data_IF_014100275743
#
_entry.id   IF_014100275743
#
_cell.length_a   1.000
_cell.length_b   1.000
_cell.length_c   1.000
_cell.angle_alpha   90.00
_cell.angle_beta   90.00
_cell.angle_gamma   90.00
#
_symmetry.space_group_name_H-M   'P 1'
#
loop_
_entity.id
_entity.type
_entity.pdbx_description
1 polymer ?
#
# COMPACT_ATOMS: atom_id res chain seq x y z
N UNK A 1 -12.14 27.88 7.66
CA UNK A 1 -13.83 28.63 6.44
C UNK A 1 -13.01 28.98 5.82
N UNK A 2 -13.63 28.89 4.48
CA UNK A 2 -13.51 29.62 3.03
C UNK A 2 -14.45 30.27 2.65
N UNK A 3 -14.47 31.46 1.98
CA UNK A 3 -15.18 32.11 1.58
C UNK A 3 -15.21 32.39 0.28
N UNK A 4 -16.24 31.58 -0.61
CA UNK A 4 -16.36 31.61 -2.19
C UNK A 4 -17.62 32.25 -3.03
N UNK A 5 -17.42 32.73 -4.06
CA UNK A 5 -18.49 33.43 -4.83
C UNK A 5 -19.46 32.23 -4.95
N UNK A 6 -21.09 33.02 -5.05
CA UNK A 6 -22.46 32.10 -5.18
C UNK A 6 -22.30 31.26 -6.24
N UNK A 7 -22.99 30.17 -5.66
CA UNK A 7 -22.88 29.43 -6.77
C UNK A 7 -22.09 28.32 -6.92
N UNK A 8 -20.85 28.16 -5.87
CA UNK A 8 -19.61 27.28 -5.98
C UNK A 8 -19.42 26.90 -4.94
N UNK A 9 -19.31 25.25 -4.47
CA UNK A 9 -19.16 24.78 -2.85
C UNK A 9 -17.73 24.65 -2.91
N UNK A 10 -17.44 24.69 -1.77
CA UNK A 10 -15.79 24.70 -0.94
C UNK A 10 -15.96 23.02 -0.28
N UNK A 11 -15.23 22.17 -0.57
CA UNK A 11 -14.65 20.92 0.42
C UNK A 11 -13.54 21.18 0.63
N UNK A 12 -13.29 21.04 1.85
CA UNK A 12 -12.10 20.80 2.52
C UNK A 12 -12.13 19.37 3.60
N UNK A 13 -11.25 19.32 4.50
CA UNK A 13 -11.16 18.09 5.19
C UNK A 13 -11.98 18.12 6.20
N UNK A 14 -12.23 16.64 7.66
CA UNK A 14 -13.46 16.91 8.02
C UNK A 14 -14.43 17.27 7.42
N UNK A 15 -15.48 17.62 8.76
CA UNK A 15 -17.15 17.19 8.45
C UNK A 15 -17.57 19.02 8.43
N UNK A 16 -18.48 19.63 7.39
CA UNK A 16 -19.08 20.64 7.43
C UNK A 16 -19.83 21.00 8.38
N UNK A 17 -19.58 21.75 9.00
CA UNK A 17 -20.62 22.54 10.67
C UNK A 17 -21.89 23.52 10.14
N UNK A 18 -20.98 24.51 8.87
CA UNK A 18 -21.91 25.49 8.71
C UNK A 18 -21.58 25.89 7.44
N UNK A 19 -22.71 26.65 6.74
CA UNK A 19 -22.57 27.31 5.62
C UNK A 19 -23.22 28.76 5.66
N UNK A 20 -22.64 30.03 5.83
CA UNK A 20 -22.69 31.41 5.78
C UNK A 20 -23.52 31.53 4.34
N UNK A 21 -24.31 31.92 4.43
CA UNK A 21 -25.27 32.68 3.06
C UNK A 21 -25.15 34.05 3.13
N UNK A 22 -24.43 34.37 2.36
CA UNK A 22 -24.46 36.24 1.75
C UNK A 22 -25.00 36.65 0.26
N UNK A 23 -25.01 37.62 -0.22
CA UNK A 23 -26.20 38.38 -1.48
C UNK A 23 -24.87 37.78 -2.66
N UNK A 24 -23.15 37.75 -2.41
CA UNK A 24 -22.69 37.34 -3.57
C UNK A 24 -21.71 35.87 -3.57
N UNK A 25 -21.53 35.73 -2.15
CA UNK A 25 -20.61 34.44 -1.60
C UNK A 25 -21.46 33.75 -0.80
N UNK A 26 -20.81 32.63 -0.15
CA UNK A 26 -21.09 31.32 0.62
C UNK A 26 -19.78 31.50 1.76
N UNK A 27 -19.62 31.30 3.01
CA UNK A 27 -18.43 30.76 3.57
C UNK A 27 -18.81 29.38 4.02
N UNK A 28 -18.15 28.46 3.80
CA UNK A 28 -17.92 27.06 4.16
C UNK A 28 -17.32 26.68 5.32
N UNK A 29 -17.67 26.49 6.60
CA UNK A 29 -16.95 25.86 7.90
C UNK A 29 -16.99 24.34 7.68
N UNK A 30 -15.58 24.08 7.86
CA UNK A 30 -15.26 22.90 7.98
C UNK A 30 -14.50 22.52 8.93
N UNK A 31 -14.74 21.77 10.14
CA UNK A 31 -13.94 21.18 10.48
C UNK A 31 -13.55 19.60 11.07
N UNK A 32 -11.72 20.11 11.69
CA UNK A 32 -11.24 18.29 11.54
C UNK A 32 -11.41 18.17 13.03
N UNK A 33 -11.83 17.30 13.36
CA UNK A 33 -11.69 16.71 14.79
C UNK A 33 -10.10 15.66 14.76
N UNK A 34 -9.83 14.74 14.04
CA UNK A 34 -8.80 14.43 14.42
C UNK A 34 -6.97 14.76 14.07
N UNK A 35 -5.81 14.87 14.48
CA UNK A 35 -5.17 15.54 14.16
C UNK A 35 -4.85 15.33 12.78
N UNK A 36 -3.84 16.55 12.19
CA UNK A 36 -4.08 16.46 10.68
C UNK A 36 -2.70 17.25 10.35
N UNK A 37 -1.88 16.59 9.47
CA UNK A 37 -0.58 17.11 8.96
C UNK A 37 -0.76 18.21 7.68
N UNK A 38 -0.10 18.94 7.70
CA UNK A 38 0.26 20.29 7.24
C UNK A 38 0.20 20.07 5.34
N UNK A 39 0.84 19.20 5.01
CA UNK A 39 0.42 18.44 3.44
C UNK A 39 -1.04 17.95 3.15
N UNK A 40 -1.63 17.40 4.39
CA UNK A 40 -2.72 16.83 4.28
C UNK A 40 -3.82 17.29 4.21
N UNK A 41 -3.66 18.86 4.61
CA UNK A 41 -4.89 20.16 4.20
C UNK A 41 -5.21 20.71 3.20
N UNK A 42 -6.24 20.53 2.38
CA UNK A 42 -6.87 20.76 1.41
C UNK A 42 -8.37 21.31 1.23
N UNK A 43 -8.08 22.30 -0.06
CA UNK A 43 -9.16 23.46 -0.07
C UNK A 43 -9.42 23.04 -1.40
N UNK A 44 -10.65 22.16 -1.73
CA UNK A 44 -11.56 21.79 -3.18
C UNK A 44 -12.37 23.12 -3.26
N UNK A 45 -12.84 23.69 -4.41
CA UNK A 45 -14.00 25.10 -4.90
C UNK A 45 -14.23 24.76 -5.96
N UNK A 46 -15.78 24.14 -6.27
CA UNK A 46 -16.30 24.26 -7.79
C UNK A 46 -17.74 23.68 -7.58
N UNK A 47 -18.92 23.67 -8.51
CA UNK A 47 -19.75 23.49 -9.28
C UNK A 47 -20.18 21.98 -8.67
N UNK A 48 -19.80 21.65 -7.90
CA UNK A 48 -20.01 20.42 -7.38
C UNK A 48 -21.14 19.73 -6.88
N UNK A 49 -21.76 18.44 -7.53
CA UNK A 49 -22.79 18.18 -6.82
C UNK A 49 -22.57 16.81 -5.78
N UNK A 50 -23.12 16.16 -4.84
CA UNK A 50 -22.68 15.38 -3.84
C UNK A 50 -23.80 13.95 -3.98
N UNK A 51 -23.22 13.05 -3.51
CA UNK A 51 -23.81 11.90 -3.13
C UNK A 51 -23.53 11.39 -2.28
N UNK A 52 -24.12 10.23 -1.40
CA UNK A 52 -23.36 9.81 -0.15
C UNK A 52 -24.04 8.18 0.15
N UNK A 53 -23.18 7.46 0.98
CA UNK A 53 -23.96 6.37 1.49
C UNK A 53 -23.30 6.15 2.45
N UNK A 54 -23.94 5.33 3.73
CA UNK A 54 -23.61 5.08 5.07
C UNK A 54 -22.81 3.63 4.47
N UNK A 55 -21.47 3.76 5.27
CA UNK A 55 -20.74 2.04 5.55
C UNK A 55 -21.08 1.93 7.03
N UNK A 56 -21.19 0.28 6.90
CA UNK A 56 -21.57 0.14 8.43
C UNK A 56 -19.97 -1.10 8.86
N UNK A 57 -19.16 -0.35 9.20
CA UNK A 57 -17.49 -0.57 9.54
C UNK A 57 -17.20 -0.87 11.04
N UNK A 58 -16.03 -1.12 10.98
CA UNK A 58 -15.68 -2.16 12.29
C UNK A 58 -16.24 -0.73 14.19
N UNK A 59 -16.15 0.32 13.64
CA UNK A 59 -16.44 1.28 14.57
C UNK A 59 -17.66 1.97 14.44
N UNK A 60 -18.53 1.34 14.06
CA UNK A 60 -20.40 1.56 13.61
C UNK A 60 -20.30 2.23 12.21
N UNK A 61 -21.29 3.26 12.12
CA UNK A 61 -21.47 4.40 11.06
C UNK A 61 -20.43 5.10 10.53
N UNK A 62 -20.47 4.80 9.24
CA UNK A 62 -19.12 6.25 8.23
C UNK A 62 -19.74 6.17 7.46
N UNK A 63 -19.57 7.85 7.66
CA UNK A 63 -20.52 8.57 6.09
C UNK A 63 -19.45 8.42 5.43
N UNK A 64 -19.56 7.80 3.71
CA UNK A 64 -18.78 8.43 2.54
C UNK A 64 -19.51 9.29 1.54
N UNK A 65 -19.21 10.18 1.87
CA UNK A 65 -19.22 11.55 0.76
C UNK A 65 -18.35 11.38 -0.61
N UNK A 66 -19.09 11.58 -1.29
CA UNK A 66 -19.21 11.97 -3.29
C UNK A 66 -19.49 12.88 -3.77
N UNK A 67 -17.99 14.13 -3.71
CA UNK A 67 -18.55 15.50 -4.63
C UNK A 67 -17.76 15.62 -6.17
N UNK A 68 -18.91 15.48 -6.73
CA UNK A 68 -18.06 15.48 -8.25
C UNK A 68 -18.75 16.60 -9.45
N UNK A 69 -17.82 16.96 -10.32
CA UNK A 69 -18.28 17.92 -10.79
C UNK A 69 -19.78 17.34 -11.79
N UNK A 70 -20.76 18.35 -11.92
CA UNK A 70 -22.38 17.93 -11.77
C UNK A 70 -22.94 17.13 -13.59
N UNK A 71 -21.61 17.31 -14.84
CA UNK A 71 -21.95 16.88 -15.61
C UNK A 71 -21.10 14.86 -15.67
N UNK A 72 -20.68 14.52 -14.15
CA UNK A 72 -20.30 13.56 -13.94
C UNK A 72 -21.28 12.66 -12.98
N UNK A 73 -21.90 13.33 -12.52
CA UNK A 73 -22.56 12.45 -11.31
C UNK A 73 -22.96 10.83 -11.63
N UNK A 74 -23.31 10.17 -12.48
CA UNK A 74 -23.78 9.45 -13.23
C UNK A 74 -22.73 8.34 -13.51
N UNK A 75 -21.54 8.91 -13.65
CA UNK A 75 -20.30 8.41 -14.56
C UNK A 75 -19.55 7.81 -12.81
N UNK A 76 -20.08 8.78 -12.15
CA UNK A 76 -19.20 8.48 -10.46
C UNK A 76 -20.06 7.43 -9.88
N UNK A 77 -21.07 7.80 -9.64
CA UNK A 77 -22.47 6.47 -9.19
C UNK A 77 -21.53 4.85 -9.23
N UNK A 78 -21.53 5.00 -10.68
CA UNK A 78 -21.30 4.09 -11.01
C UNK A 78 -19.38 3.55 -11.06
N UNK A 79 -18.60 4.56 -10.57
CA UNK A 79 -17.40 4.30 -10.83
C UNK A 79 -16.87 3.78 -9.07
N UNK A 80 -17.62 4.74 -8.38
CA UNK A 80 -17.10 4.83 -6.89
C UNK A 80 -17.54 4.17 -6.02
N UNK A 81 -18.22 3.12 -6.78
CA UNK A 81 -18.40 1.66 -6.33
C UNK A 81 -17.73 0.81 -5.71
N UNK A 82 -16.41 1.03 -6.04
CA UNK A 82 -14.83 0.61 -5.41
C UNK A 82 -14.53 1.10 -4.10
N UNK A 83 -15.29 2.10 -3.55
CA UNK A 83 -14.96 3.00 -2.70
C UNK A 83 -15.48 2.27 -1.17
N UNK A 84 -16.44 1.72 -1.49
CA UNK A 84 -16.71 1.11 -0.38
C UNK A 84 -16.23 -0.49 0.00
N UNK A 85 -15.76 -1.12 -1.35
CA UNK A 85 -15.29 -2.49 -1.50
C UNK A 85 -13.98 -2.25 -0.67
N UNK A 86 -13.40 -0.85 -0.95
CA UNK A 86 -11.80 -0.41 -0.52
C UNK A 86 -12.03 -0.25 0.82
N UNK A 87 -13.23 0.22 1.28
CA UNK A 87 -12.96 0.30 2.67
C UNK A 87 -13.32 -1.42 3.30
N UNK A 88 -13.99 -2.07 2.97
CA UNK A 88 -14.43 -3.78 3.06
C UNK A 88 -12.35 -4.38 3.36
N UNK A 89 -12.30 -4.61 2.03
CA UNK A 89 -11.02 -4.70 2.04
C UNK A 89 -9.96 -3.81 3.42
N UNK A 90 -9.60 -2.59 3.61
CA UNK A 90 -8.64 -1.96 4.34
C UNK A 90 -9.26 -2.05 5.64
N UNK A 91 -10.24 -2.09 5.90
CA UNK A 91 -10.75 -2.77 7.45
C UNK A 91 -10.12 -3.93 7.62
N UNK A 92 -10.18 -4.32 6.83
CA UNK A 92 -10.00 -6.17 7.47
C UNK A 92 -8.79 -6.15 7.54
N UNK A 93 -7.83 -5.54 6.26
CA UNK A 93 -6.36 -6.10 6.59
C UNK A 93 -5.95 -4.87 8.06
N UNK A 94 -6.24 -3.70 7.93
CA UNK A 94 -5.32 -2.54 8.64
C UNK A 94 -6.51 -2.50 9.88
N UNK A 95 -7.42 -2.67 9.84
CA UNK A 95 -8.11 -2.32 11.00
C UNK A 95 -9.13 -1.35 10.89
N UNK A 96 -9.99 -0.56 12.01
CA UNK A 96 -11.24 0.49 11.15
C UNK A 96 -10.27 1.78 10.91
N UNK A 97 -11.40 2.01 9.94
CA UNK A 97 -10.85 3.54 9.37
C UNK A 97 -10.28 4.31 10.30
N UNK A 98 -9.45 5.19 10.44
CA UNK A 98 -9.06 6.41 11.48
C UNK A 98 -9.66 7.02 11.60
N UNK A 99 -10.08 8.19 10.54
CA UNK A 99 -11.23 9.22 11.13
C UNK A 99 -12.38 9.09 10.53
N UNK A 100 -12.67 8.41 11.30
CA UNK A 100 -14.67 8.28 11.57
C UNK A 100 -15.03 9.45 11.52
N UNK A 101 -14.68 10.13 12.93
CA UNK A 101 -15.78 11.40 13.09
C UNK A 101 -15.10 12.78 12.62
N UNK A 102 -14.58 12.26 11.18
CA UNK A 102 -13.83 13.39 10.07
C UNK A 102 -14.78 12.81 8.76
N UNK A 103 -15.73 11.81 8.89
CA UNK A 103 -16.00 11.14 7.31
C UNK A 103 -15.13 10.83 6.80
N UNK A 104 -15.45 10.17 5.25
CA UNK A 104 -14.61 9.42 4.49
C UNK A 104 -14.78 10.28 3.33
N UNK A 105 -14.49 10.69 2.31
CA UNK A 105 -14.71 11.75 1.11
C UNK A 105 -13.62 11.43 -0.22
N UNK A 106 -14.60 11.39 -1.37
CA UNK A 106 -14.19 11.57 -2.60
C UNK A 106 -14.47 12.94 -3.39
N UNK A 107 -12.98 13.94 -3.54
CA UNK A 107 -13.35 14.66 -4.44
C UNK A 107 -12.96 14.99 -5.62
N UNK A 108 -13.50 15.07 -6.90
CA UNK A 108 -13.12 15.26 -8.37
C UNK A 108 -12.54 16.23 -8.39
N UNK A 109 -11.09 16.12 -8.86
CA UNK A 109 -10.01 17.47 -9.34
C UNK A 109 -9.73 17.08 -10.81
N UNK A 110 -9.22 18.36 -11.20
CA UNK A 110 -8.58 18.38 -12.59
C UNK A 110 -7.16 17.60 -13.18
N UNK A 111 -6.41 17.14 -11.79
CA UNK A 111 -5.39 16.67 -11.54
C UNK A 111 -5.40 14.81 -11.06
N UNK A 112 -4.59 14.13 -11.32
CA UNK A 112 -4.79 12.46 -10.97
C UNK A 112 -5.67 12.41 -9.94
N UNK A 113 -4.96 12.58 -8.36
CA UNK A 113 -5.68 12.12 -6.91
C UNK A 113 -4.81 12.62 -6.50
N UNK A 114 -4.45 12.67 -4.78
CA UNK A 114 -3.98 12.80 -3.68
C UNK A 114 -4.53 12.40 -2.26
N UNK A 115 -3.80 11.84 -1.73
CA UNK A 115 -4.01 11.46 -0.28
C UNK A 115 -5.00 12.40 0.67
N UNK A 116 -5.33 13.61 0.92
CA UNK A 116 -5.33 14.47 1.43
C UNK A 116 -6.50 14.15 2.89
N UNK A 117 -6.05 13.98 4.20
CA UNK A 117 -6.92 13.57 4.51
C UNK A 117 -8.13 13.40 5.03
N UNK A 118 -9.28 12.40 4.81
CA UNK A 118 -10.77 12.43 4.94
C UNK A 118 -11.10 13.17 3.76
N UNK A 119 -10.78 14.16 2.72
CA UNK A 119 -10.91 14.54 1.58
C UNK A 119 -10.21 13.83 0.44
N UNK A 120 -9.85 12.75 0.00
CA UNK A 120 -8.81 12.19 -1.13
C UNK A 120 -9.49 13.12 -2.36
N UNK A 121 -8.86 13.41 -3.07
CA UNK A 121 -8.72 13.60 -4.16
C UNK A 121 -9.13 13.00 -5.74
N UNK A 122 -9.33 12.95 -6.39
CA UNK A 122 -9.70 11.95 -7.89
C UNK A 122 -10.08 12.27 -8.98
N UNK A 123 -9.20 12.09 -10.07
CA UNK A 123 -8.88 12.28 -11.45
C UNK A 123 -8.76 11.79 -12.17
N UNK A 124 -8.77 10.23 -11.97
CA UNK A 124 -9.15 8.89 -12.78
C UNK A 124 -9.78 8.97 -14.23
N UNK A 125 -10.48 9.67 -14.34
CA UNK A 125 -11.18 10.11 -15.36
C UNK A 125 -12.52 8.80 -15.47
N UNK A 126 -12.58 8.28 -14.48
CA UNK A 126 -13.72 7.19 -14.50
C UNK A 126 -13.20 6.09 -14.85
N UNK A 127 -11.74 5.80 -14.94
CA UNK A 127 -12.10 4.59 -15.38
C UNK A 127 -10.81 3.47 -14.13
N UNK A 128 -10.85 2.30 -15.17
CA UNK A 128 -10.33 1.17 -14.38
C UNK A 128 -8.92 1.01 -14.51
N UNK A 129 -7.91 0.62 -13.75
CA UNK A 129 -6.55 0.69 -13.76
C UNK A 129 -5.68 2.53 -13.44
N UNK A 130 -5.02 2.88 -13.38
CA UNK A 130 -4.10 3.73 -13.78
C UNK A 130 -4.04 4.21 -15.07
N UNK A 131 -5.60 5.31 -15.41
CA UNK A 131 -6.05 6.16 -16.13
C UNK A 131 -6.17 4.98 -17.19
N UNK A 132 -6.82 4.28 -16.94
CA UNK A 132 -6.84 3.63 -18.15
C UNK A 132 -6.05 1.84 -18.19
N UNK A 133 -5.01 1.86 -17.84
CA UNK A 133 -3.79 1.23 -17.97
C UNK A 133 -3.86 0.38 -16.72
N UNK A 134 -3.18 -1.13 -17.49
CA UNK A 134 -2.60 -2.24 -15.75
C UNK A 134 -1.57 -2.31 -15.90
N UNK A 135 -1.22 -1.85 -14.77
CA UNK A 135 0.57 -1.43 -14.13
C UNK A 135 1.01 -2.77 -13.89
N UNK A 136 0.41 -4.03 -13.55
CA UNK A 136 1.02 -5.45 -13.15
C UNK A 136 1.13 -6.12 -14.80
N UNK A 137 0.37 -5.46 -16.14
CA UNK A 137 0.36 -6.51 -16.71
C UNK A 137 -0.54 -7.59 -17.04
N UNK A 138 -1.19 -8.15 -16.23
CA UNK A 138 -1.74 -9.05 -15.55
C UNK A 138 -3.41 -9.54 -15.90
N UNK A 139 -3.94 -8.63 -16.03
CA UNK A 139 -5.73 -7.86 -16.29
C UNK A 139 -6.04 -7.56 -14.70
N UNK A 140 -5.49 -7.97 -13.54
CA UNK A 140 -5.98 -7.88 -12.48
C UNK A 140 -6.01 -6.29 -11.96
N UNK A 141 -4.93 -5.29 -12.46
CA UNK A 141 -4.76 -3.75 -12.24
C UNK A 141 -5.94 -3.07 -12.97
N UNK A 142 -7.26 -3.61 -14.00
CA UNK A 142 -7.92 -3.59 -14.48
C UNK A 142 -9.41 -3.90 -13.79
N UNK A 143 -9.29 -4.41 -12.68
CA UNK A 143 -10.35 -4.95 -11.87
C UNK A 143 -10.86 -3.88 -10.82
N UNK A 144 -9.90 -2.83 -10.60
CA UNK A 144 -10.27 -1.83 -9.38
C UNK A 144 -9.86 -0.23 -10.10
N UNK A 145 -10.40 0.61 -10.06
CA UNK A 145 -10.29 2.28 -9.72
C UNK A 145 -8.79 2.27 -9.10
N UNK A 146 -7.58 2.80 -9.53
CA UNK A 146 -6.34 2.64 -9.00
C UNK A 146 -6.26 3.91 -7.90
N UNK A 147 -6.87 5.13 -8.25
CA UNK A 147 -6.19 5.94 -7.66
C UNK A 147 -7.76 5.85 -6.27
N UNK A 148 -8.42 5.41 -6.30
CA UNK A 148 -9.67 5.48 -4.87
C UNK A 148 -8.87 4.67 -4.15
N UNK A 149 -8.50 3.19 -4.64
CA UNK A 149 -7.84 2.41 -3.69
C UNK A 149 -5.97 2.50 -3.31
N UNK A 150 -5.44 3.37 -4.23
CA UNK A 150 -4.02 3.76 -3.95
C UNK A 150 -4.05 5.11 -2.78
N UNK A 151 -4.93 6.19 -2.96
CA UNK A 151 -4.80 7.23 -2.39
C UNK A 151 -5.64 6.88 -0.90
N UNK A 152 -6.72 6.18 -0.89
CA UNK A 152 -7.27 5.92 0.33
C UNK A 152 -6.60 4.63 1.34
N UNK A 153 -5.49 3.96 0.56
CA UNK A 153 -4.80 3.23 1.44
C UNK A 153 -3.59 4.30 2.45
N UNK A 154 -3.23 5.71 1.95
CA UNK A 154 -2.75 6.79 2.32
C UNK A 154 -3.31 7.08 4.00
N UNK A 155 -4.69 6.55 3.80
CA UNK A 155 -5.74 7.35 5.07
C UNK A 155 -4.85 6.27 6.50
N UNK A 156 -4.85 4.91 6.38
CA UNK A 156 -4.02 4.19 7.55
C UNK A 156 -2.42 4.31 7.05
N UNK A 157 -1.82 4.51 6.09
CA UNK A 157 -0.01 4.84 5.83
C UNK A 157 0.02 5.76 4.99
N UNK A 158 -0.30 7.13 5.75
CA UNK A 158 0.72 8.82 5.77
C UNK A 158 -0.27 9.41 6.29
N UNK A 159 -1.65 9.16 6.83
CA UNK A 159 -2.25 10.23 7.33
C UNK A 159 -2.46 9.53 8.91
N UNK A 160 -2.60 8.57 9.25
CA UNK A 160 -2.59 7.89 10.54
C UNK A 160 -1.21 7.43 10.83
N UNK A 161 -0.49 7.06 10.28
CA UNK A 161 1.11 7.04 10.55
C UNK A 161 2.06 7.43 9.10
N UNK A 162 2.45 8.43 9.86
CA UNK A 162 3.32 9.14 9.23
C UNK A 162 5.20 9.13 9.21
N UNK A 163 6.06 9.61 8.41
CA UNK A 163 7.57 9.39 8.78
C UNK A 163 7.68 10.92 9.42
N UNK A 164 9.09 10.55 9.93
CA UNK A 164 9.58 11.62 10.18
C UNK A 164 10.63 12.66 9.36
N UNK A 165 10.99 12.01 8.70
CA UNK A 165 11.67 12.22 7.45
C UNK A 165 11.68 11.98 6.19
N UNK A 166 11.58 12.71 5.08
CA UNK A 166 11.37 12.50 3.76
C UNK A 166 12.24 10.72 3.30
N UNK A 167 12.84 10.90 3.65
CA UNK A 167 14.37 9.53 3.82
C UNK A 167 13.22 8.02 3.96
N UNK A 168 11.95 8.09 4.36
CA UNK A 168 11.61 7.04 5.10
C UNK A 168 10.19 6.99 4.47
N UNK A 169 9.93 7.74 3.22
CA UNK A 169 8.50 8.00 1.95
C UNK A 169 8.42 6.72 1.96
N UNK A 170 8.80 5.36 2.34
CA UNK A 170 8.43 4.24 1.83
C UNK A 170 7.31 3.75 2.60
N UNK A 171 7.78 4.01 3.85
CA UNK A 171 6.51 3.61 4.93
C UNK A 171 5.33 4.09 4.09
N UNK A 172 5.21 5.36 3.32
CA UNK A 172 3.88 5.74 2.62
C UNK A 172 3.57 4.52 1.84
N UNK A 173 4.36 4.96 0.69
CA UNK A 173 4.02 4.33 -0.68
C UNK A 173 4.13 3.26 -0.75
N UNK A 174 5.15 2.32 0.02
CA UNK A 174 5.16 0.74 0.25
C UNK A 174 3.88 0.28 0.20
N UNK A 175 3.34 0.76 1.63
CA UNK A 175 2.07 0.25 2.49
C UNK A 175 0.91 0.54 1.58
N UNK A 176 1.08 1.49 1.04
CA UNK A 176 -0.29 2.45 0.26
C UNK A 176 -0.10 1.37 -0.93
N UNK A 177 1.20 1.15 -1.89
CA UNK A 177 1.03 0.16 -3.11
C UNK A 177 0.73 -0.38 -2.99
N UNK A 178 0.94 -1.62 -1.38
CA UNK A 178 0.83 -3.10 -1.30
C UNK A 178 -1.22 -3.02 -0.91
N UNK A 179 -1.36 -2.25 -0.39
CA UNK A 179 -2.89 -1.85 -0.37
C UNK A 179 -3.76 -2.37 -1.46
N UNK A 180 -3.12 -2.34 -2.48
CA UNK A 180 -3.86 -2.47 -3.71
C UNK A 180 -3.64 -4.14 -4.46
N UNK A 181 -2.86 -5.06 -3.78
CA UNK A 181 -2.52 -6.20 -3.68
C UNK A 181 -3.39 -6.75 -2.54
N UNK A 182 -3.82 -6.23 -1.24
CA UNK A 182 -4.71 -6.93 -0.44
C UNK A 182 -6.06 -6.67 -0.98
N UNK A 183 -6.38 -5.15 -1.48
CA UNK A 183 -7.86 -5.35 -2.25
C UNK A 183 -7.91 -6.25 -3.30
N UNK A 184 -7.09 -6.84 -3.80
CA UNK A 184 -7.53 -8.34 -4.69
C UNK A 184 -7.28 -9.28 -4.40
N UNK A 185 -6.76 -9.44 -2.67
CA UNK A 185 -6.57 -10.55 -2.23
C UNK A 185 -8.09 -11.29 -1.26
N UNK A 186 -8.59 -9.92 -0.58
CA UNK A 186 -9.87 -10.06 0.18
C UNK A 186 -11.06 -9.89 -1.21
N UNK A 187 -11.01 -9.72 -2.79
CA UNK A 187 -12.39 -9.93 -3.28
C UNK A 187 -11.87 -10.90 -4.14
N UNK A 188 -10.76 -10.75 -4.82
CA UNK A 188 -10.46 -11.98 -6.31
C UNK A 188 -9.45 -13.25 -5.36
N UNK A 189 -9.44 -13.20 -4.62
CA UNK A 189 -8.32 -13.91 -3.95
C UNK A 189 -6.42 -14.03 -3.92
N UNK A 190 -5.66 -15.22 -3.77
CA UNK A 190 -4.82 -14.67 -3.30
C UNK A 190 -3.99 -15.09 -4.86
N UNK A 191 -4.30 -16.03 -5.74
CA UNK A 191 -3.70 -16.09 -7.11
C UNK A 191 -3.84 -14.40 -7.84
N UNK A 192 -5.11 -13.91 -8.03
CA UNK A 192 -4.82 -12.62 -8.23
C UNK A 192 -4.16 -11.63 -7.57
N UNK A 193 -3.97 -11.70 -6.20
CA UNK A 193 -3.08 -10.80 -5.33
C UNK A 193 -1.51 -11.04 -5.96
N UNK A 194 -1.31 -11.74 -5.85
CA UNK A 194 0.14 -12.63 -6.18
C UNK A 194 0.76 -12.37 -7.83
N UNK A 195 -0.19 -12.23 -8.60
CA UNK A 195 -0.40 -12.57 -10.27
C UNK A 195 0.26 -10.99 -10.04
N UNK A 196 -0.77 -10.13 -9.10
CA UNK A 196 -0.80 -8.63 -9.57
C UNK A 196 0.51 -7.89 -8.89
N UNK A 197 1.15 -8.06 -7.65
CA UNK A 197 2.34 -7.65 -7.12
C UNK A 197 3.75 -8.10 -7.65
N UNK A 198 3.76 -9.42 -8.38
CA UNK A 198 4.65 -9.66 -9.09
C UNK A 198 4.72 -9.37 -10.63
N UNK A 199 3.53 -8.98 -10.82
CA UNK A 199 3.38 -8.03 -12.45
C UNK A 199 4.10 -6.96 -12.12
N UNK A 200 3.78 -6.29 -11.14
CA UNK A 200 4.18 -4.76 -10.69
C UNK A 200 5.96 -4.51 -10.87
N UNK A 201 6.46 -6.20 -10.68
CA UNK A 201 8.03 -5.68 -10.49
C UNK A 201 8.71 -5.21 -11.91
N UNK A 202 7.77 -5.59 -13.12
CA UNK A 202 8.17 -4.96 -14.53
C UNK A 202 8.84 -3.54 -14.01
N UNK A 203 8.59 -2.62 -13.59
CA UNK A 203 8.61 -1.42 -13.14
C UNK A 203 9.60 -0.55 -12.04
N UNK A 204 10.15 -1.90 -12.02
CA UNK A 204 11.56 -1.66 -10.66
C UNK A 204 12.65 -1.56 -11.05
N UNK A 205 13.64 -0.19 -10.79
CA UNK A 205 14.78 -0.11 -11.14
C UNK A 205 16.04 -0.59 -10.94
N UNK A 206 15.77 -0.56 -9.40
CA UNK A 206 16.87 -0.65 -8.58
C UNK A 206 17.90 0.06 -8.67
N UNK A 207 17.84 1.53 -8.97
CA UNK A 207 18.60 2.52 -9.39
C UNK A 207 19.33 3.17 -8.12
N UNK A 208 18.70 3.02 -7.04
CA UNK A 208 19.01 3.93 -5.61
C UNK A 208 18.48 2.94 -4.73
N UNK A 209 19.06 3.15 -3.16
CA UNK A 209 18.15 2.44 -2.58
C UNK A 209 16.80 3.08 -2.39
N UNK A 210 15.94 2.35 -0.93
CA UNK A 210 14.63 2.83 -1.11
C UNK A 210 14.77 3.82 0.36
N UNK A 211 15.60 3.60 0.98
CA UNK A 211 15.94 5.09 2.18
C UNK A 211 16.66 5.58 1.53
N UNK A 212 15.76 7.14 1.43
CA UNK A 212 17.18 8.46 0.93
C UNK A 212 17.92 8.95 2.03
N UNK A 213 19.37 9.80 1.88
CA UNK A 213 19.83 10.27 2.19
C UNK A 213 18.37 11.10 3.58
N UNK A 214 18.77 11.41 4.81
CA UNK A 214 18.21 12.06 5.69
C UNK A 214 19.08 13.45 6.30
N UNK A 215 17.95 14.17 6.22
CA UNK A 215 18.31 15.52 6.48
C UNK A 215 18.41 16.50 5.51
N UNK A 216 18.40 16.14 4.60
CA UNK A 216 18.26 16.85 3.24
C UNK A 216 16.69 16.93 2.39
N UNK A 217 16.01 16.27 3.09
CA UNK A 217 14.68 16.90 1.91
C UNK A 217 14.97 15.95 0.92
N UNK A 218 15.37 14.78 0.35
CA UNK A 218 15.51 13.56 -0.28
C UNK A 218 14.63 12.09 -0.19
N UNK A 219 13.86 11.37 -0.47
CA UNK A 219 13.67 10.58 -0.85
C UNK A 219 14.33 9.54 -1.70
N UNK A 220 14.16 7.59 -1.51
CA UNK A 220 15.01 7.57 -2.01
C UNK A 220 14.10 6.87 -3.77
N UNK A 221 14.22 5.82 -4.17
CA UNK A 221 13.97 4.80 -5.09
C UNK A 221 13.11 3.86 -4.70
N UNK A 222 12.56 3.98 -6.12
CA UNK A 222 11.76 2.39 -6.35
C UNK A 222 10.39 1.72 -4.98
N UNK A 223 9.85 3.31 -4.12
CA UNK A 223 9.35 3.18 -2.59
C UNK A 223 7.73 2.59 -2.88
N UNK A 224 7.72 2.11 -4.37
CA UNK A 224 6.29 1.76 -4.95
C UNK A 224 6.10 0.38 -4.88
N UNK A 225 6.76 -0.22 -6.90
CA UNK A 225 6.52 -1.50 -6.61
C UNK A 225 7.19 -2.20 -5.49
N UNK A 226 8.88 -1.92 -5.93
CA UNK A 226 9.56 -2.86 -4.80
C UNK A 226 9.09 -2.97 -3.24
N UNK A 227 8.32 -1.50 -2.77
CA UNK A 227 8.25 -1.61 -0.99
C UNK A 227 7.34 -2.67 -1.50
N UNK A 228 6.27 -2.95 -2.29
CA UNK A 228 5.10 -3.77 -2.51
C UNK A 228 5.29 -5.09 -2.45
N UNK A 229 6.40 -5.21 -3.05
CA UNK A 229 6.89 -6.70 -3.24
C UNK A 229 7.60 -7.18 -2.16
N UNK A 230 8.78 -6.34 -1.18
CA UNK A 230 8.87 -6.24 -0.15
C UNK A 230 8.23 -6.97 0.72
N UNK A 231 7.04 -6.00 1.30
CA UNK A 231 6.19 -6.31 2.03
C UNK A 231 5.43 -7.65 1.75
N UNK A 232 5.15 -8.14 0.17
CA UNK A 232 4.42 -9.62 -0.01
C UNK A 232 5.47 -10.97 0.18
N UNK A 233 6.77 -10.52 0.08
CA UNK A 233 8.11 -11.49 0.49
C UNK A 233 7.72 -11.54 2.11
N UNK A 234 7.69 -10.62 3.15
CA UNK A 234 7.28 -10.48 4.11
C UNK A 234 6.15 -11.47 5.00
N UNK A 235 4.85 -11.08 4.34
CA UNK A 235 3.96 -12.47 4.32
C UNK A 235 4.39 -13.40 3.92
N UNK A 236 4.68 -14.35 2.76
CA UNK A 236 5.73 -15.16 2.45
C UNK A 236 6.36 -16.02 3.77
N UNK A 237 7.23 -15.13 4.48
CA UNK A 237 8.11 -15.33 5.62
C UNK A 237 7.18 -15.26 6.53
N UNK A 238 6.17 -14.62 6.88
CA UNK A 238 5.55 -15.02 7.83
C UNK A 238 4.51 -16.78 8.07
N UNK A 239 4.46 -16.84 6.66
CA UNK A 239 3.86 -18.28 6.12
C UNK A 239 2.10 -18.30 7.31
N UNK A 240 1.44 -17.38 7.69
CA UNK A 240 0.41 -17.01 8.39
C UNK A 240 -0.43 -15.54 7.81
N UNK A 241 -1.32 -15.81 6.76
CA UNK A 241 -2.29 -14.74 6.46
C UNK A 241 -2.33 -13.88 7.76
N UNK A 242 -3.04 -14.71 9.05
CA UNK A 242 -3.72 -14.24 10.01
C UNK A 242 -2.68 -13.26 10.77
N UNK A 243 -1.46 -14.19 11.43
CA UNK A 243 -0.07 -13.49 11.39
C UNK A 243 -0.24 -12.14 10.88
N UNK A 244 0.51 -12.20 9.12
CA UNK A 244 0.25 -11.05 8.61
C UNK A 244 -1.02 -9.77 9.00
N UNK A 245 -1.84 -10.37 9.07
CA UNK A 245 -2.61 -9.07 9.32
C UNK A 245 -2.95 -8.57 10.52
N UNK A 246 -2.87 -9.63 11.43
CA UNK A 246 -2.11 -9.05 12.92
C UNK A 246 -1.41 -8.12 12.90
N UNK A 247 -0.16 -8.17 12.37
CA UNK A 247 0.78 -7.14 12.06
C UNK A 247 0.79 -5.68 11.75
N UNK A 248 -0.10 -6.30 10.31
CA UNK A 248 -0.85 -4.60 9.91
C UNK A 248 -2.06 -3.95 10.88
N UNK A 249 -2.61 -5.06 11.16
CA UNK A 249 -3.79 -3.81 12.19
C UNK A 249 -3.09 -3.27 13.37
N UNK A 250 -2.21 -4.31 13.70
CA UNK A 250 -1.19 -3.98 14.79
C UNK A 250 -0.43 -2.07 14.53
N UNK A 251 0.31 -2.45 13.68
CA UNK A 251 0.97 -1.02 12.81
C UNK A 251 -0.32 0.08 13.41
N UNK A 252 -1.62 -0.23 12.64
CA UNK A 252 -2.46 1.25 12.51
C UNK A 252 -3.39 1.43 14.02
N UNK A 253 -2.77 0.50 14.83
CA UNK A 253 -3.38 0.74 16.42
C UNK A 253 -2.20 1.48 17.35
N UNK A 254 -0.86 0.82 16.99
CA UNK A 254 -0.18 1.05 17.97
C UNK A 254 0.29 2.54 17.68
N UNK A 255 0.66 2.64 16.46
CA UNK A 255 1.29 3.83 16.17
C UNK A 255 0.19 4.84 15.44
N UNK A 256 -1.35 4.52 15.98
CA UNK A 256 -2.69 5.44 15.84
C UNK A 256 -1.67 7.06 15.73
N UNK A 257 -2.24 7.83 14.88
CA UNK A 257 -1.94 9.23 14.82
C UNK A 257 -0.63 9.70 15.06
N UNK A 258 0.65 9.16 15.25
CA UNK A 258 2.16 9.40 15.24
C UNK A 258 2.73 9.66 13.86
N UNK A 259 4.23 9.78 14.07
CA UNK A 259 5.19 10.05 13.48
C UNK A 259 6.53 8.69 13.70
N UNK A 260 6.37 7.81 12.73
CA UNK A 260 7.65 7.16 13.06
C UNK A 260 9.19 7.60 12.15
N UNK A 261 10.18 6.86 12.92
CA UNK A 261 11.18 6.03 11.84
C UNK A 261 11.14 4.90 10.94
N UNK A 262 11.75 4.50 10.17
CA UNK A 262 11.84 3.23 9.06
C UNK A 262 12.08 2.25 10.81
N UNK A 263 13.03 2.49 11.32
CA UNK A 263 13.37 1.45 12.22
C UNK A 263 12.47 1.35 13.37
N UNK A 264 11.86 1.96 14.08
CA UNK A 264 10.19 1.73 14.75
C UNK A 264 9.40 0.93 13.57
N UNK A 265 9.02 0.92 12.73
CA UNK A 265 8.39 -0.44 11.74
C UNK A 265 9.20 -1.77 11.54
N UNK A 266 10.55 -1.46 10.97
CA UNK A 266 11.22 -2.44 11.07
C UNK A 266 11.14 -3.66 12.36
N UNK A 267 11.74 -2.90 13.63
CA UNK A 267 11.60 -4.01 15.31
C UNK A 267 10.20 -4.27 15.12
N UNK A 268 9.13 -3.69 14.97
CA UNK A 268 7.48 -3.69 15.22
C UNK A 268 7.25 -4.83 14.53
N UNK A 269 7.94 -5.08 13.04
CA UNK A 269 7.76 -6.09 11.89
C UNK A 269 8.44 -7.39 12.60
N UNK A 270 9.55 -7.19 12.55
CA UNK A 270 10.35 -8.40 13.20
C UNK A 270 9.76 -8.86 15.15
N UNK A 271 9.66 -7.95 15.61
CA UNK A 271 8.52 -8.65 17.01
C UNK A 271 7.82 -9.29 16.74
N UNK A 272 6.71 -8.59 15.98
CA UNK A 272 5.24 -9.65 16.10
C UNK A 272 5.49 -10.76 14.88
N UNK A 273 6.63 -10.23 14.35
CA UNK A 273 6.25 -11.65 13.67
C UNK A 273 7.88 -12.56 13.90
N UNK A 274 8.73 -12.81 15.23
CA UNK A 274 8.90 -13.51 16.22
C UNK A 274 10.02 -14.22 15.86
N UNK A 275 10.65 -13.31 14.25
CA UNK A 275 11.73 -13.48 13.66
C UNK A 275 12.37 -12.19 13.24
N UNK A 276 13.82 -12.10 13.67
CA UNK A 276 14.69 -11.25 13.14
C UNK A 276 15.04 -11.19 11.61
N UNK A 277 14.18 -9.86 11.24
CA UNK A 277 14.57 -9.04 9.71
C UNK A 277 15.33 -8.12 9.51
N UNK A 278 16.00 -7.83 10.69
CA UNK A 278 17.27 -6.89 10.75
C UNK A 278 17.91 -6.87 8.99
N UNK A 279 18.41 -8.01 8.85
CA UNK A 279 19.66 -8.28 7.54
C UNK A 279 18.49 -8.09 6.13
N UNK A 280 17.12 -8.94 6.34
CA UNK A 280 16.27 -8.01 5.38
C UNK A 280 15.89 -7.00 4.92
N UNK A 281 15.98 -6.22 6.37
CA UNK A 281 15.39 -4.91 5.83
C UNK A 281 16.74 -3.96 5.36
N UNK A 282 17.90 -4.71 5.71
CA UNK A 282 19.06 -3.85 5.42
C UNK A 282 19.46 -4.32 3.78
N UNK A 283 19.35 -5.15 3.06
CA UNK A 283 19.31 -5.79 2.13
C UNK A 283 18.23 -5.24 1.29
N UNK A 284 17.11 -5.05 1.68
CA UNK A 284 16.13 -4.21 0.93
C UNK A 284 15.65 -2.90 0.82
N UNK A 285 15.55 -2.91 1.71
CA UNK A 285 15.46 -1.01 2.26
C UNK A 285 16.88 0.11 1.69
N UNK A 286 18.10 -0.84 2.08
CA UNK A 286 19.36 0.37 1.89
C UNK A 286 20.59 -0.25 0.68
N UNK A 287 19.91 -1.59 0.05
CA UNK A 287 20.75 -1.80 -1.18
C UNK A 287 20.09 -1.77 -2.38
N UNK A 288 20.55 -1.99 -3.30
CA UNK A 288 20.26 -2.18 -4.59
C UNK A 288 20.31 -3.25 -4.47
N UNK A 289 20.96 -4.32 -4.36
CA UNK A 289 20.74 -5.91 -4.45
C UNK A 289 20.18 -6.38 -4.50
N UNK A 290 19.64 -7.25 -5.54
CA UNK A 290 18.28 -8.64 -5.21
C UNK A 290 19.39 -9.52 -4.74
N UNK A 291 18.53 -10.14 -3.89
CA UNK A 291 18.71 -11.48 -3.41
C UNK A 291 18.81 -12.58 -4.66
N UNK A 292 19.80 -13.41 -4.38
CA UNK A 292 20.43 -14.80 -5.50
C UNK A 292 20.35 -15.71 -4.77
N UNK A 293 19.12 -16.90 -5.49
CA UNK A 293 18.94 -18.08 -4.46
C UNK A 293 20.04 -18.68 -6.07
N UNK A 294 20.83 -19.04 -5.38
CA UNK A 294 22.05 -20.07 -6.37
C UNK A 294 21.81 -21.17 -5.68
N UNK A 295 21.73 -22.12 -6.61
CA UNK A 295 22.06 -23.60 -6.32
C UNK A 295 22.29 -24.41 -7.50
N UNK A 296 22.77 -25.61 -6.93
CA UNK A 296 23.19 -26.82 -8.26
C UNK A 296 22.71 -27.60 -7.62
N UNK A 297 22.91 -29.07 -8.23
CA UNK A 297 21.71 -30.10 -8.79
C UNK A 297 23.41 -31.75 -8.56
N UNK A 298 23.26 -32.66 -7.69
CA UNK A 298 24.42 -33.31 -7.67
C UNK A 298 23.89 -34.84 -7.36
N UNK A 299 23.99 -35.89 -8.29
CA UNK A 299 23.38 -37.12 -7.53
C UNK A 299 22.01 -37.32 -6.77
N UNK A 300 20.89 -36.43 -7.02
CA UNK A 300 19.68 -36.72 -6.36
C UNK A 300 20.02 -35.51 -4.71
N UNK A 301 21.29 -35.12 -4.87
CA UNK A 301 21.30 -33.78 -3.83
C UNK A 301 21.10 -32.41 -4.58
N UNK A 302 20.37 -31.27 -3.84
CA UNK A 302 20.18 -29.97 -4.07
C UNK A 302 21.36 -29.52 -3.01
N UNK A 303 21.64 -28.80 -3.27
CA UNK A 303 22.92 -27.81 -2.70
C UNK A 303 22.22 -26.44 -2.91
N UNK A 304 22.23 -25.44 -2.32
CA UNK A 304 22.27 -23.87 -2.16
C UNK A 304 22.69 -23.07 -0.94
N UNK A 305 22.46 -22.06 -1.82
CA UNK A 305 22.92 -20.66 -0.88
C UNK A 305 22.63 -19.65 -1.39
N UNK A 306 22.56 -18.17 -0.38
CA UNK A 306 22.42 -16.88 -0.39
C UNK A 306 23.54 -16.01 -1.07
N UNK A 307 23.49 -15.70 -2.37
CA UNK A 307 24.60 -14.77 -3.52
C UNK A 307 24.23 -13.72 -3.92
N UNK A 308 24.72 -12.08 -3.77
CA UNK A 308 24.43 -11.19 -3.71
C UNK A 308 23.19 -10.37 -2.51
N UNK A 309 23.88 -10.88 -1.70
CA UNK A 309 23.55 -10.26 -0.32
C UNK A 309 24.27 -9.40 0.47
N UNK A 310 24.14 -8.62 1.59
CA UNK A 310 24.62 -8.34 2.74
C UNK A 310 24.93 -9.45 3.57
N UNK A 311 26.14 -8.85 4.71
CA UNK A 311 26.61 -10.17 5.28
C UNK A 311 25.79 -10.66 6.36
N UNK A 312 25.36 -11.98 6.55
CA UNK A 312 24.87 -12.35 7.79
C UNK A 312 23.38 -12.63 7.31
N UNK A 313 23.08 -12.63 6.21
CA UNK A 313 22.00 -12.51 5.62
C UNK A 313 20.71 -13.65 5.47
N UNK A 314 19.57 -13.41 6.17
CA UNK A 314 18.92 -14.09 6.34
C UNK A 314 16.96 -14.22 5.87
N UNK A 315 16.98 -15.08 5.29
CA UNK A 315 15.55 -15.35 4.69
C UNK A 315 15.44 -16.49 4.08
N UNK A 316 13.92 -17.04 4.66
CA UNK A 316 13.53 -18.39 4.68
C UNK A 316 13.48 -18.46 3.03
N UNK A 317 12.69 -19.51 2.02
CA UNK A 317 12.57 -19.23 0.31
C UNK A 317 11.56 -20.66 0.50
N UNK A 318 10.61 -20.53 -0.14
CA UNK A 318 9.99 -21.66 -0.82
C UNK A 318 10.59 -22.04 -2.59
N UNK A 319 10.98 -23.31 -2.65
CA UNK A 319 11.17 -24.00 -4.01
C UNK A 319 10.21 -25.04 -4.06
N UNK A 320 9.98 -25.71 -5.01
CA UNK A 320 9.37 -26.69 -5.72
C UNK A 320 10.30 -27.67 -5.76
N UNK A 321 10.26 -28.60 -5.69
CA UNK A 321 10.67 -29.62 -6.02
C UNK A 321 10.42 -31.07 -6.42
N UNK A 322 9.98 -31.03 -7.83
CA UNK A 322 8.68 -31.31 -8.98
C UNK A 322 7.59 -31.17 -8.43
N UNK A 323 6.64 -31.27 -7.91
CA UNK A 323 5.41 -30.60 -6.99
C UNK A 323 5.19 -30.79 -6.42
N UNK A 324 6.34 -31.04 -5.65
CA UNK A 324 6.47 -30.66 -3.66
C UNK A 324 6.99 -29.16 -3.41
N UNK A 325 6.21 -28.39 -2.50
CA UNK A 325 6.52 -27.36 -2.41
C UNK A 325 7.56 -27.38 -0.74
N UNK A 326 8.57 -27.24 -0.87
CA UNK A 326 9.65 -27.02 0.20
C UNK A 326 9.72 -25.79 1.07
N UNK A 327 10.21 -25.62 1.88
CA UNK A 327 10.70 -24.38 2.99
C UNK A 327 12.33 -24.57 3.46
N UNK A 328 13.35 -23.67 2.74
CA UNK A 328 14.80 -23.81 3.02
C UNK A 328 15.10 -22.87 3.88
N UNK A 329 16.27 -22.71 4.02
CA UNK A 329 16.49 -21.84 5.01
C UNK A 329 18.32 -21.47 4.57
N UNK A 330 18.10 -21.21 3.61
CA UNK A 330 19.81 -20.57 2.78
C UNK A 330 20.43 -19.43 3.70
N UNK A 331 21.94 -19.86 3.55
CA UNK A 331 23.56 -18.85 4.16
C UNK A 331 23.90 -18.66 2.61
N UNK A 332 24.80 -18.12 3.42
CA UNK A 332 25.96 -17.85 2.29
C UNK A 332 26.87 -18.67 2.19
N UNK A 333 26.64 -19.89 2.99
CA UNK A 333 27.67 -21.14 2.97
C UNK A 333 26.52 -21.81 1.93
N UNK A 334 27.03 -22.97 1.40
CA UNK A 334 26.14 -24.12 0.92
C UNK A 334 25.58 -24.99 1.82
N UNK A 335 24.42 -24.94 1.76
CA UNK A 335 24.04 -26.03 2.40
C UNK A 335 23.53 -27.13 1.04
N UNK A 336 22.61 -28.32 1.79
CA UNK A 336 22.21 -29.35 1.25
C UNK A 336 21.16 -30.20 1.48
N UNK A 337 20.38 -31.00 0.69
CA UNK A 337 19.06 -31.76 1.46
C UNK A 337 18.87 -32.35 -0.17
N UNK A 338 18.69 -33.80 0.18
CA UNK A 338 18.26 -34.75 -0.57
C UNK A 338 17.22 -34.56 -1.31
N UNK A 339 16.78 -34.85 -2.58
CA UNK A 339 15.78 -34.62 -2.88
C UNK A 339 14.93 -35.64 -4.34
N UNK A 340 13.97 -35.88 -4.34
CA UNK A 340 13.20 -36.83 -5.54
C UNK A 340 13.20 -36.43 -6.71
N UNK A 341 13.38 -35.05 -6.99
CA UNK A 341 13.65 -34.58 -8.72
C UNK A 341 13.99 -33.64 -8.56
N UNK A 342 14.81 -33.63 -10.04
CA UNK A 342 16.00 -32.37 -10.21
C UNK A 342 14.74 -30.96 -10.88
N UNK A 343 13.45 -31.17 -11.12
CA UNK A 343 13.05 -30.21 -11.60
C UNK A 343 12.99 -29.01 -10.23
N UNK A 344 13.42 -28.41 -10.16
CA UNK A 344 13.42 -27.22 -9.21
C UNK A 344 12.56 -25.95 -9.91
N UNK A 345 12.12 -25.08 -8.66
CA UNK A 345 11.29 -23.86 -9.22
C UNK A 345 11.29 -23.21 -7.70
N UNK A 346 11.69 -21.99 -8.32
CA UNK A 346 11.25 -21.02 -7.25
C UNK A 346 10.06 -20.68 -6.80
N UNK A 347 9.15 -20.37 -6.30
CA UNK A 347 7.98 -19.58 -5.51
C UNK A 347 7.87 -18.16 -5.56
N UNK A 348 7.40 -17.41 -7.12
CA UNK A 348 7.26 -16.16 -7.18
C UNK A 348 7.33 -15.18 -6.38
N UNK A 349 6.70 -15.48 -5.55
CA UNK A 349 6.15 -14.94 -4.64
C UNK A 349 7.48 -14.01 -3.85
N UNK A 350 8.39 -14.74 -3.63
CA UNK A 350 9.75 -14.22 -3.10
C UNK A 350 10.42 -12.93 -4.26
N UNK A 351 10.56 -12.09 -3.82
CA UNK A 351 11.24 -10.99 -5.00
C UNK A 351 12.70 -11.20 -4.69
N UNK A 352 13.24 -12.48 -5.38
CA UNK A 352 14.61 -12.53 -5.37
C UNK A 352 14.77 -13.56 -6.73
N UNK A 353 15.90 -13.51 -7.15
CA UNK A 353 16.75 -13.56 -8.58
C UNK A 353 16.90 -15.32 -8.04
N UNK A 354 17.50 -16.20 -9.29
CA UNK A 354 17.54 -17.43 -9.14
C UNK A 354 18.58 -17.58 -10.07
N UNK A 355 19.71 -18.60 -9.51
CA UNK A 355 20.82 -18.98 -10.33
C UNK A 355 20.76 -20.32 -9.95
N UNK A 356 21.11 -21.09 -11.04
CA UNK A 356 21.54 -22.56 -11.46
C UNK A 356 23.46 -22.91 -11.77
N UNK A 357 24.28 -23.01 -10.97
CA UNK A 357 25.26 -23.22 -10.92
C UNK A 357 26.11 -24.81 -11.55
#
# INVERSE_FOLDING_TARGET
SVNVPKGLMNISNGRLKKIEEFEDTNTYHWYVSNPINNYGVNINIGDYVEFSEVYEGEKGKLDMIYYVLKDNIERAKTQFKDAVKMMDAFEYWFGPYPFYEDSFKIVEVPYLGMEHQSSITYGNKYMKGYLGRDLSRTGWGLKFDYIIIHEAGHEWFANNITYKDIADMWIHESFTTYSENLFLDYHYGKEASSEYVIGTRAGISNSLPMIGPYGVNQRGSDIYSKGANVLHTIRQIANSDEKWRMILRGLNKDFYHQTVETKQIENYISDKMGYDLSTFFEQYLRTTNIPVFEYKLNDGLLEYKWTNVVDGFKMPIEVFVGDEKIRLNPTQEFKSINIKSEKIRLDKNYYVNINKV
#
